data_IF_765645141782
#
_entry.id   IF_765645141782
#
_cell.length_a   1.000
_cell.length_b   1.000
_cell.length_c   1.000
_cell.angle_alpha   90.00
_cell.angle_beta   90.00
_cell.angle_gamma   90.00
#
_symmetry.space_group_name_H-M   'P 1'
#
loop_
_entity.id
_entity.type
_entity.pdbx_description
1 polymer ?
#
# COMPACT_ATOMS: atom_id res chain seq x y z
N UNK A 1 0.27 -16.27 -15.36
CA UNK A 1 0.33 -15.41 -14.96
C UNK A 1 -0.87 -14.64 -14.27
N UNK A 2 -1.77 -14.54 -13.22
CA UNK A 2 -2.73 -13.53 -12.36
C UNK A 2 -2.11 -12.67 -12.27
N UNK A 3 -1.79 -11.58 -12.54
CA UNK A 3 -1.41 -10.06 -11.45
C UNK A 3 -3.00 -9.80 -10.59
N UNK A 4 -2.87 -9.68 -9.06
CA UNK A 4 -4.30 -9.92 -8.18
C UNK A 4 -3.49 -8.65 -7.30
N UNK A 5 -4.08 -7.29 -7.70
CA UNK A 5 -4.09 -6.29 -6.69
C UNK A 5 -4.73 -6.29 -5.72
N UNK A 6 -4.16 -5.85 -4.39
CA UNK A 6 -4.65 -5.66 -2.98
C UNK A 6 -4.64 -4.31 -2.79
N UNK A 7 -5.71 -3.29 -2.61
CA UNK A 7 -5.46 -2.18 -2.16
C UNK A 7 -6.67 -2.01 -0.94
N UNK A 8 -6.71 -0.53 -0.52
CA UNK A 8 -7.57 -0.27 0.52
C UNK A 8 -7.25 1.28 0.96
N UNK A 9 -8.12 1.65 2.09
CA UNK A 9 -7.77 2.67 3.15
C UNK A 9 -6.73 2.20 3.98
N UNK A 10 -6.10 3.53 4.35
CA UNK A 10 -5.07 3.30 5.78
C UNK A 10 -5.78 2.00 6.52
N UNK A 11 -5.52 1.36 7.56
CA UNK A 11 -5.42 0.77 8.82
C UNK A 11 -6.88 -0.37 8.43
N UNK A 12 -6.88 -0.79 6.56
CA UNK A 12 -8.63 -1.36 6.45
C UNK A 12 -8.21 -3.01 6.66
N UNK A 13 -6.57 -3.33 7.00
CA UNK A 13 -6.24 -4.88 7.12
C UNK A 13 -5.83 -5.26 5.43
N UNK A 14 -5.48 -4.97 5.10
CA UNK A 14 -5.13 -5.22 3.61
C UNK A 14 -4.11 -5.72 3.86
N UNK A 15 -3.00 -5.78 4.57
CA UNK A 15 -1.66 -6.84 5.07
C UNK A 15 -1.92 -8.14 5.42
N UNK A 16 -2.96 -8.10 6.38
CA UNK A 16 -3.75 -9.37 7.05
C UNK A 16 -4.21 -10.26 5.27
N UNK A 17 -5.46 -9.81 4.70
CA UNK A 17 -5.74 -9.67 3.89
C UNK A 17 -4.48 -10.43 2.55
N UNK A 18 -3.65 -9.95 2.56
CA UNK A 18 -2.91 -10.07 1.54
C UNK A 18 -1.67 -11.54 1.91
N UNK A 19 -1.37 -11.25 3.01
CA UNK A 19 -0.67 -12.40 3.49
C UNK A 19 -1.72 -13.60 3.29
N UNK A 20 -2.91 -13.66 3.58
CA UNK A 20 -4.19 -14.82 3.91
C UNK A 20 -4.23 -14.79 2.16
N UNK A 21 -4.20 -14.36 1.18
CA UNK A 21 -4.45 -14.77 -0.06
C UNK A 21 -3.01 -15.47 -0.77
N UNK A 22 -2.08 -14.98 -0.69
CA UNK A 22 -0.79 -15.01 -1.43
C UNK A 22 -0.19 -16.58 -0.34
N UNK A 23 -0.37 -16.85 1.05
CA UNK A 23 -0.29 -17.82 1.71
C UNK A 23 -0.35 -19.39 0.63
N UNK A 24 0.02 -20.03 0.51
CA UNK A 24 0.35 -21.35 0.02
C UNK A 24 -0.20 -21.46 -1.95
N UNK A 25 -0.57 -19.81 -2.21
CA UNK A 25 -0.78 -19.32 -3.63
C UNK A 25 -0.17 -19.00 -4.59
N UNK A 26 0.79 -17.97 -4.18
CA UNK A 26 1.45 -17.53 -5.12
C UNK A 26 2.52 -16.38 -4.20
N UNK A 27 3.71 -15.63 -4.98
CA UNK A 27 4.59 -14.55 -4.35
C UNK A 27 3.68 -13.61 -4.04
N UNK A 28 4.06 -12.90 -2.85
CA UNK A 28 3.52 -11.19 -2.12
C UNK A 28 4.59 -10.47 -2.45
N UNK A 29 4.21 -9.30 -3.05
CA UNK A 29 5.07 -7.97 -3.32
C UNK A 29 4.37 -7.21 -2.42
N UNK A 30 5.03 -6.19 -1.44
CA UNK A 30 4.48 -5.29 -0.71
C UNK A 30 5.02 -4.18 -1.18
N UNK A 31 4.62 -3.03 -1.82
CA UNK A 31 5.25 -1.73 -2.15
C UNK A 31 5.44 -0.67 -0.73
N UNK A 32 4.89 -0.90 0.04
CA UNK A 32 5.55 -0.31 1.80
C UNK A 32 6.69 -1.00 2.00
N UNK A 33 7.11 -2.29 1.79
CA UNK A 33 8.31 -3.07 2.28
C UNK A 33 9.55 -2.20 0.67
N UNK A 34 9.27 -2.21 -0.13
CA UNK A 34 9.99 -1.71 -1.68
C UNK A 34 10.19 -0.09 -0.61
N UNK A 35 9.18 0.57 0.00
CA UNK A 35 9.73 2.10 0.22
C UNK A 35 10.47 1.73 1.46
N UNK A 36 10.17 0.91 2.41
CA UNK A 36 11.24 0.70 3.49
C UNK A 36 12.55 0.29 3.13
N UNK A 37 12.97 -0.56 2.65
CA UNK A 37 14.31 -0.62 1.92
C UNK A 37 14.66 0.18 0.79
N UNK A 38 13.52 1.05 0.59
CA UNK A 38 14.18 2.63 -0.23
C UNK A 38 15.13 3.74 0.76
N UNK A 39 14.16 3.39 1.66
CA UNK A 39 14.98 4.26 3.21
C UNK A 39 15.76 4.22 3.90
N UNK A 40 16.77 2.26 3.71
CA UNK A 40 17.45 2.13 4.11
C UNK A 40 19.09 2.09 2.75
N UNK A 41 18.56 2.34 1.54
CA UNK A 41 19.53 2.64 0.57
C UNK A 41 20.09 3.85 0.89
N UNK A 42 21.53 4.33 0.83
CA UNK A 42 22.17 5.08 1.14
C UNK A 42 22.15 5.72 -0.23
N UNK A 43 22.38 5.78 -1.69
CA UNK A 43 22.43 6.41 -2.58
C UNK A 43 20.86 6.79 -2.63
N UNK A 44 19.78 5.82 -2.38
CA UNK A 44 18.56 7.11 -2.14
C UNK A 44 18.30 7.72 -1.37
N UNK A 45 19.10 7.59 0.24
CA UNK A 45 18.97 8.91 1.28
C UNK A 45 19.88 9.97 0.95
N UNK A 46 20.95 9.69 0.06
CA UNK A 46 21.60 11.11 -0.70
C UNK A 46 21.13 11.71 -1.33
N UNK A 47 20.15 11.12 -2.18
CA UNK A 47 19.33 11.81 -3.41
C UNK A 47 18.06 12.54 -2.42
N UNK A 48 18.03 12.11 -1.32
CA UNK A 48 16.28 13.05 -0.88
C UNK A 48 17.20 14.09 -0.01
N UNK A 49 18.14 13.87 0.13
CA UNK A 49 18.66 14.38 1.38
C UNK A 49 19.04 16.43 0.46
N UNK A 50 20.06 15.70 -1.00
CA UNK A 50 19.77 17.24 -1.85
C UNK A 50 18.77 17.58 -2.03
N UNK A 51 17.85 16.31 -2.54
CA UNK A 51 16.65 17.43 -3.18
C UNK A 51 15.53 18.09 -2.29
N UNK A 52 15.19 17.85 -1.25
CA UNK A 52 14.94 18.58 0.03
C UNK A 52 15.84 19.29 0.90
N UNK A 53 16.71 19.58 1.25
CA UNK A 53 17.88 20.63 1.59
C UNK A 53 17.71 20.10 2.98
N UNK A 54 17.89 18.82 3.32
CA UNK A 54 17.69 18.24 4.40
C UNK A 54 19.10 18.03 5.36
N UNK A 55 18.98 18.83 6.65
CA UNK A 55 20.29 19.49 7.44
C UNK A 55 20.76 17.99 8.14
N UNK A 56 21.89 17.98 8.34
CA UNK A 56 22.62 16.33 8.80
C UNK A 56 22.32 16.12 10.55
N UNK A 57 21.75 17.16 11.28
CA UNK A 57 21.62 17.19 12.48
C UNK A 57 20.81 16.46 13.35
N UNK A 58 19.35 15.85 12.29
CA UNK A 58 18.49 14.74 12.54
C UNK A 58 18.90 13.96 11.79
N UNK A 59 18.45 12.50 12.66
CA UNK A 59 17.72 11.30 12.19
C UNK A 59 17.43 11.56 10.79
N UNK A 60 17.66 10.83 9.46
CA UNK A 60 17.09 10.87 8.36
C UNK A 60 15.58 11.03 8.22
N UNK A 61 15.08 10.04 8.59
CA UNK A 61 13.18 9.91 8.89
C UNK A 61 12.67 11.25 9.26
N UNK A 62 13.75 11.14 10.69
CA UNK A 62 12.68 12.57 11.38
C UNK A 62 12.63 13.59 10.37
N UNK A 63 14.30 13.98 10.34
CA UNK A 63 14.36 15.59 9.44
C UNK A 63 13.59 15.47 8.17
N UNK A 64 13.64 14.48 7.49
CA UNK A 64 12.12 14.05 6.00
C UNK A 64 10.94 14.18 6.40
N UNK A 65 10.87 13.88 7.79
CA UNK A 65 9.08 14.11 8.29
C UNK A 65 8.54 15.77 8.48
N UNK A 66 9.52 16.17 9.12
CA UNK A 66 9.50 17.72 9.11
C UNK A 66 8.78 18.64 7.69
N UNK A 67 10.40 17.98 6.78
CA UNK A 67 10.17 18.89 5.39
C UNK A 67 8.93 18.51 4.69
N UNK A 68 8.17 17.47 5.04
CA UNK A 68 6.61 17.18 4.39
C UNK A 68 6.28 18.08 5.45
N UNK A 69 5.94 17.73 6.41
CA UNK A 69 4.72 18.23 7.68
C UNK A 69 5.21 19.81 7.28
N UNK A 70 6.00 20.42 6.98
CA UNK A 70 6.03 22.39 6.09
C UNK A 70 5.76 22.63 5.27
N UNK A 71 5.52 21.67 4.48
CA UNK A 71 5.01 21.89 3.03
C UNK A 71 4.09 20.67 2.48
N UNK A 72 3.22 20.54 2.26
CA UNK A 72 2.30 19.63 1.42
C UNK A 72 2.83 19.18 0.44
N UNK A 73 3.32 20.30 -0.40
CA UNK A 73 4.32 20.04 -1.95
C UNK A 73 5.11 19.26 -1.86
N UNK A 74 6.16 18.89 -0.73
CA UNK A 74 6.87 18.21 -0.71
C UNK A 74 6.36 16.85 -0.47
N UNK A 75 5.13 16.58 -0.07
CA UNK A 75 4.78 15.11 -0.39
C UNK A 75 4.52 14.50 -1.75
N UNK A 76 4.10 15.48 -2.78
CA UNK A 76 3.89 14.97 -4.21
C UNK A 76 5.24 15.02 -4.96
N UNK A 77 6.40 15.82 -4.38
CA UNK A 77 7.61 15.57 -4.83
C UNK A 77 8.08 14.40 -4.62
N UNK A 78 8.60 14.02 -2.79
CA UNK A 78 8.87 12.54 -3.01
C UNK A 78 7.94 11.37 -3.40
N UNK A 79 6.82 11.74 -3.33
CA UNK A 79 5.90 10.22 -4.22
C UNK A 79 6.19 10.85 -6.14
N UNK A 80 6.91 11.64 -6.36
CA UNK A 80 7.31 11.73 -8.20
C UNK A 80 8.60 10.91 -7.46
N UNK A 81 9.63 10.90 -6.60
CA UNK A 81 11.09 10.13 -6.80
C UNK A 81 10.80 8.71 -6.19
N UNK A 82 9.64 8.16 -5.58
CA UNK A 82 9.24 6.92 -5.11
C UNK A 82 8.93 5.89 -5.91
N UNK A 83 7.70 6.64 -6.42
CA UNK A 83 6.63 5.91 -7.59
C UNK A 83 7.57 5.19 -9.01
N UNK A 84 8.43 5.93 -9.07
CA UNK A 84 9.18 5.11 -10.47
C UNK A 84 9.83 4.13 -9.99
N UNK A 85 10.40 4.00 -8.66
CA UNK A 85 11.29 2.86 -8.04
C UNK A 85 10.63 2.44 -7.91
N UNK A 86 9.06 2.35 -6.94
CA UNK A 86 8.33 1.38 -6.75
C UNK A 86 7.60 0.31 -7.97
N UNK A 87 7.51 1.48 -8.81
CA UNK A 87 6.75 0.41 -10.57
C UNK A 87 7.68 -0.04 -11.04
N UNK A 88 9.15 0.54 -11.03
CA UNK A 88 10.19 -0.72 -11.24
C UNK A 88 10.67 -1.95 -11.09
N UNK A 89 10.51 -1.68 -9.59
CA UNK A 89 10.45 -3.10 -8.37
C UNK A 89 9.23 -3.71 -9.20
N UNK A 90 7.86 -3.56 -9.03
CA UNK A 90 6.99 -4.11 -9.48
C UNK A 90 6.89 -4.94 -10.47
N UNK A 91 7.59 -4.25 -11.43
CA UNK A 91 7.45 -5.01 -12.94
C UNK A 91 8.42 -5.98 -12.97
N UNK A 92 9.71 -6.03 -12.18
CA UNK A 92 10.78 -6.82 -11.74
C UNK A 92 10.51 -8.25 -11.10
N UNK A 93 8.95 -7.83 -9.81
CA UNK A 93 8.79 -8.75 -9.24
C UNK A 93 7.65 -9.53 -10.32
N UNK A 94 7.01 -8.89 -11.03
CA UNK A 94 5.98 -9.81 -11.93
C UNK A 94 7.08 -11.03 -12.81
N UNK A 95 7.43 -9.69 -13.57
CA UNK A 95 8.71 -10.93 -13.94
C UNK A 95 9.48 -12.19 -14.06
N UNK A 96 10.23 -12.49 -12.45
CA UNK A 96 11.01 -12.72 -11.93
C UNK A 96 9.94 -14.24 -11.73
N UNK A 97 8.56 -14.04 -11.46
CA UNK A 97 7.77 -14.85 -10.90
C UNK A 97 6.59 -15.38 -12.12
N UNK A 98 6.66 -14.94 -13.46
CA UNK A 98 6.21 -15.44 -14.55
C UNK A 98 5.94 -16.51 -14.71
N UNK A 99 6.31 -17.73 -14.21
CA UNK A 99 5.85 -19.05 -14.04
C UNK A 99 4.85 -19.32 -12.94
N UNK A 100 4.31 -18.70 -12.19
CA UNK A 100 3.40 -18.58 -11.44
C UNK A 100 2.02 -18.17 -11.55
N UNK A 101 0.66 -19.69 -11.11
CA UNK A 101 -0.15 -19.15 -11.59
C UNK A 101 -0.73 -17.99 -10.82
N UNK A 102 -0.85 -17.29 -9.80
CA UNK A 102 -0.95 -16.14 -9.19
C UNK A 102 0.38 -15.34 -8.45
N UNK A 103 0.11 -13.61 -8.79
CA UNK A 103 1.07 -12.85 -8.15
C UNK A 103 0.06 -11.78 -7.31
N UNK A 104 0.32 -12.03 -6.22
CA UNK A 104 -0.19 -10.85 -5.44
C UNK A 104 0.61 -9.79 -5.13
N UNK A 105 0.14 -8.39 -5.29
CA UNK A 105 0.34 -7.35 -4.81
C UNK A 105 -0.38 -6.43 -4.18
N UNK A 106 0.09 -6.20 -2.46
CA UNK A 106 -0.23 -5.23 -2.17
C UNK A 106 0.52 -4.07 -2.30
N UNK A 107 -0.87 -2.65 -2.54
CA UNK A 107 -0.02 -1.36 -3.40
C UNK A 107 -1.35 -0.53 -2.50
N UNK A 108 -1.25 0.16 -1.50
CA UNK A 108 -2.23 0.91 -0.55
C UNK A 108 -2.93 2.41 -1.75
N UNK A 109 -1.99 2.71 -2.67
CA UNK A 109 -2.18 4.06 -3.31
C UNK A 109 -2.26 3.54 -4.98
N UNK A 110 -2.54 2.10 -5.21
CA UNK A 110 -3.00 1.32 -6.52
C UNK A 110 -4.06 2.27 -7.43
N UNK A 111 -5.07 3.45 -6.78
CA UNK A 111 -5.92 3.31 -7.59
C UNK A 111 -5.52 5.21 -7.60
N UNK A 112 -4.87 5.79 -6.78
CA UNK A 112 -4.31 6.92 -6.90
C UNK A 112 -3.13 6.86 -7.75
N UNK A 113 -2.27 6.17 -8.14
CA UNK A 113 -1.03 5.97 -9.31
C UNK A 113 -1.38 5.60 -10.00
N UNK A 114 -2.88 5.18 -10.34
CA UNK A 114 -3.52 4.91 -11.81
C UNK A 114 -2.70 3.40 -12.49
N UNK A 115 -2.29 2.78 -11.01
CA UNK A 115 -2.29 1.19 -11.63
C UNK A 115 -3.07 -0.11 -11.79
N UNK A 116 -4.39 0.28 -12.37
CA UNK A 116 -5.06 -0.42 -12.52
C UNK A 116 -4.98 -1.60 -13.47
N UNK A 117 -4.33 -0.89 -14.89
CA UNK A 117 -4.38 -1.42 -16.39
C UNK A 117 -3.31 -2.64 -15.89
N UNK A 118 -2.30 -3.10 -14.54
CA UNK A 118 -1.24 -3.40 -14.50
C UNK A 118 -1.79 -4.84 -13.86
N UNK A 119 -3.41 -4.91 -13.51
CA UNK A 119 -3.79 -5.98 -12.55
C UNK A 119 -4.67 -6.47 -13.64
N UNK A 120 -5.00 -8.07 -13.53
CA UNK A 120 -5.67 -8.67 -14.05
C UNK A 120 -6.50 -8.92 -12.81
N UNK A 121 -6.91 -8.79 -11.92
CA UNK A 121 -8.17 -8.72 -10.14
C UNK A 121 -7.51 -7.56 -9.79
N UNK A 122 -8.44 -6.61 -9.36
CA UNK A 122 -8.44 -5.71 -8.00
C UNK A 122 -9.43 -6.18 -6.87
N UNK A 123 -8.66 -6.35 -6.00
CA UNK A 123 -9.26 -6.57 -4.56
C UNK A 123 -9.50 -5.40 -3.76
N UNK A 124 -10.20 -4.77 -3.31
CA UNK A 124 -10.71 -3.62 -2.33
C UNK A 124 -11.13 -4.13 -1.11
N UNK A 125 -9.97 -4.32 0.12
CA UNK A 125 -10.17 -4.09 1.57
C UNK A 125 -10.80 -2.78 1.83
N UNK A 126 -12.01 -2.95 2.40
CA UNK A 126 -12.78 -1.51 2.88
C UNK A 126 -13.08 -1.98 4.28
N UNK A 127 -13.05 -0.94 5.34
CA UNK A 127 -13.34 -1.15 6.64
C UNK A 127 -14.06 0.64 6.55
N UNK A 128 -14.96 0.56 8.18
CA UNK A 128 -15.28 1.76 8.49
C UNK A 128 -14.50 2.29 9.09
N UNK A 129 -14.38 3.72 9.18
CA UNK A 129 -13.82 4.63 9.46
C UNK A 129 -13.21 4.95 10.97
N UNK A 130 -13.86 4.50 11.85
CA UNK A 130 -14.23 3.85 13.33
C UNK A 130 -13.16 3.06 13.29
N UNK A 131 -13.37 1.72 13.15
CA UNK A 131 -12.63 0.52 13.01
C UNK A 131 -10.79 0.97 12.65
N UNK A 132 -11.05 1.07 11.53
CA UNK A 132 -9.77 1.94 11.07
C UNK A 132 -8.87 2.93 11.90
N UNK A 133 -9.16 3.96 12.47
CA UNK A 133 -9.05 4.56 13.59
C UNK A 133 -8.80 3.90 14.82
N UNK A 134 -9.46 3.43 15.33
CA UNK A 134 -9.16 2.19 16.49
C UNK A 134 -8.03 1.17 15.90
N UNK A 135 -7.78 0.49 14.60
CA UNK A 135 -6.66 -0.17 14.32
C UNK A 135 -5.48 0.52 14.30
N UNK A 136 -5.43 1.77 13.65
CA UNK A 136 -4.18 2.97 13.91
C UNK A 136 -3.86 2.63 14.85
N UNK A 137 -4.78 3.41 15.96
CA UNK A 137 -4.40 3.69 17.31
C UNK A 137 -3.50 2.65 18.10
N UNK A 138 -4.26 1.20 18.40
CA UNK A 138 -3.46 -0.01 18.66
C UNK A 138 -2.03 -0.20 17.75
N UNK A 139 -1.94 0.37 16.90
CA UNK A 139 -0.31 -0.17 16.06
C UNK A 139 0.32 1.56 16.63
N UNK A 140 0.01 2.36 17.95
CA UNK A 140 0.83 3.13 17.64
C UNK A 140 0.60 4.61 17.04
N UNK A 141 -0.30 4.26 16.34
CA UNK A 141 -0.39 6.10 15.95
C UNK A 141 -1.72 7.02 16.42
N UNK A 142 -0.67 8.17 16.24
CA UNK A 142 -2.08 9.18 16.56
C UNK A 142 -2.61 9.38 15.63
N UNK A 143 -4.06 9.91 16.02
CA UNK A 143 -4.98 10.30 15.42
C UNK A 143 -5.05 11.98 14.44
N UNK A 144 -4.06 12.47 14.67
CA UNK A 144 -3.87 13.52 13.83
C UNK A 144 -3.43 12.96 12.29
N UNK A 145 -2.28 11.90 12.67
CA UNK A 145 -1.18 11.47 11.76
C UNK A 145 -2.34 10.70 11.23
N UNK A 146 -3.71 10.05 11.35
CA UNK A 146 -4.43 9.16 10.40
C UNK A 146 -5.19 10.00 9.79
N UNK A 147 -5.82 11.40 10.12
CA UNK A 147 -6.37 12.13 9.68
C UNK A 147 -5.83 12.65 8.13
N UNK A 148 -4.99 12.70 8.48
CA UNK A 148 -3.84 13.26 7.24
C UNK A 148 -3.54 12.60 6.29
N UNK A 149 -3.12 11.16 6.72
CA UNK A 149 -2.92 10.19 5.75
C UNK A 149 -4.28 9.62 4.74
N UNK A 150 -5.85 9.43 5.48
CA UNK A 150 -6.69 9.24 5.11
C UNK A 150 -7.43 10.31 4.61
N UNK A 151 -7.30 11.69 4.49
CA UNK A 151 -7.69 12.71 3.82
C UNK A 151 -7.14 12.70 2.42
N UNK A 152 -5.47 12.37 2.26
CA UNK A 152 -5.04 12.10 0.83
C UNK A 152 -5.04 11.42 0.15
N UNK A 153 -6.13 9.85 0.36
CA UNK A 153 -6.38 8.84 0.13
C UNK A 153 -8.06 9.14 -0.42
N UNK A 154 -8.58 8.71 -1.52
CA UNK A 154 -9.31 8.58 -2.53
C UNK A 154 -10.54 8.04 -0.93
N UNK A 155 -11.71 8.18 -1.05
CA UNK A 155 -12.76 7.47 -0.32
C UNK A 155 -12.84 6.03 -1.24
N UNK A 156 -13.26 4.78 -0.30
CA UNK A 156 -13.44 3.90 -0.56
C UNK A 156 -14.58 3.47 -1.13
N UNK A 157 -15.50 4.20 -1.50
CA UNK A 157 -16.48 4.38 -2.23
C UNK A 157 -16.26 4.48 -3.43
N UNK A 158 -15.03 5.74 -4.01
CA UNK A 158 -14.57 5.99 -5.26
C UNK A 158 -13.81 4.88 -5.60
N UNK A 159 -12.60 4.80 -4.80
CA UNK A 159 -11.90 3.25 -4.78
C UNK A 159 -12.99 2.18 -5.30
N UNK A 160 -14.08 1.87 -4.93
CA UNK A 160 -14.78 0.59 -5.37
C UNK A 160 -15.38 0.71 -6.96
N UNK A 161 -15.25 1.62 -7.41
CA UNK A 161 -15.52 1.47 -8.69
C UNK A 161 -14.35 0.80 -9.60
N UNK A 162 -13.45 0.76 -9.22
CA UNK A 162 -12.29 0.21 -9.70
C UNK A 162 -11.85 -0.78 -9.79
N UNK A 163 -12.51 -1.52 -9.06
CA UNK A 163 -12.11 -2.85 -8.11
C UNK A 163 -13.35 -4.08 -8.86
N UNK A 164 -12.52 -5.40 -9.15
CA UNK A 164 -13.20 -6.47 -9.44
C UNK A 164 -14.32 -7.06 -7.68
N UNK A 165 -13.57 -6.47 -6.69
CA UNK A 165 -14.21 -6.97 -5.56
C UNK A 165 -13.73 -5.85 -4.95
N UNK A 166 -14.95 -6.26 -3.46
CA UNK A 166 -15.05 -5.20 -2.77
C UNK A 166 -15.20 -6.28 -1.27
N UNK A 167 -13.87 -6.35 -0.15
CA UNK A 167 -14.16 -7.37 1.27
C UNK A 167 -14.09 -6.10 2.21
N UNK A 168 -15.37 -6.61 2.72
CA UNK A 168 -15.85 -5.66 4.21
C UNK A 168 -15.10 -5.99 5.40
N UNK A 169 -13.98 -5.44 6.07
CA UNK A 169 -13.31 -6.19 7.10
C UNK A 169 -13.68 -5.24 8.47
N UNK A 170 -15.01 -5.09 8.31
CA UNK A 170 -15.39 -4.58 9.67
C UNK A 170 -15.43 -5.59 11.31
N UNK A 171 -15.46 -6.82 11.09
CA UNK A 171 -15.71 -8.13 11.83
C UNK A 171 -14.68 -9.01 11.86
N UNK A 172 -14.52 -9.62 12.48
CA UNK A 172 -13.36 -10.73 12.88
C UNK A 172 -12.03 -11.04 11.61
N UNK A 173 -11.52 -11.90 12.22
CA UNK A 173 -10.29 -12.47 10.54
C UNK A 173 -11.31 -13.68 10.70
N UNK A 174 -12.14 -14.46 10.76
CA UNK A 174 -12.66 -15.70 10.01
C UNK A 174 -13.88 -15.06 9.11
N UNK A 175 -14.15 -14.11 9.49
CA UNK A 175 -15.28 -13.88 8.40
C UNK A 175 -14.74 -13.18 7.20
N UNK A 176 -13.38 -12.07 7.57
CA UNK A 176 -12.37 -12.01 6.32
C UNK A 176 -11.85 -12.74 5.60
N UNK A 177 -11.96 -14.32 6.19
CA UNK A 177 -10.89 -14.84 5.77
C UNK A 177 -11.57 -16.15 4.85
N UNK A 178 -13.31 -15.71 5.02
CA UNK A 178 -14.59 -16.55 4.34
C UNK A 178 -14.32 -15.95 3.61
N UNK A 179 -14.77 -14.51 3.14
CA UNK A 179 -15.22 -13.78 1.99
C UNK A 179 -14.04 -14.13 1.23
N UNK A 180 -12.80 -13.85 1.52
CA UNK A 180 -11.37 -13.72 0.33
C UNK A 180 -11.77 -14.84 -0.35
N UNK A 181 -11.64 -16.08 0.40
CA UNK A 181 -11.75 -17.69 0.23
C UNK A 181 -13.05 -17.62 -1.29
N UNK A 182 -13.66 -17.32 -0.57
CA UNK A 182 -15.39 -17.02 -1.99
C UNK A 182 -14.75 -16.41 -3.75
N UNK A 183 -13.54 -15.52 -3.54
CA UNK A 183 -13.48 -15.02 -4.28
C UNK A 183 -11.82 -15.51 -5.34
N UNK A 184 -11.40 -16.46 -3.89
CA UNK A 184 -10.01 -17.74 -4.59
C UNK A 184 -10.77 -18.67 -5.89
N UNK A 185 -11.96 -19.16 -4.72
CA UNK A 185 -12.79 -19.88 -5.71
C UNK A 185 -13.38 -19.35 -6.99
N UNK A 186 -13.85 -18.89 -7.25
CA UNK A 186 -14.12 -17.86 -8.45
C UNK A 186 -13.09 -17.85 -9.00
N UNK A 187 -12.06 -18.15 -9.28
CA UNK A 187 -10.64 -17.52 -9.97
C UNK A 187 -9.78 -18.95 -10.10
N UNK A 188 -9.74 -20.40 -9.12
CA UNK A 188 -8.76 -21.27 -9.21
C UNK A 188 -8.89 -22.19 -10.05
#
# INVERSE_FOLDING_TARGET
MKKIGITGSIASGKTTASKFLSSKRGPLFSADKVVKNLYLNTRFKKKIIRKFDIQKELPFKNALKEKIFQNSKNIKKLEKVIHPLVRKEMKKFAASNKNKKNVFFEIPLLIESKLMNFFDIIILIKAKKSIRLKRFKLKGGKKSLFDILNNKQISDNKKSKFCDYVVVNDRNFNILKKNLLGIIKKHA
#
